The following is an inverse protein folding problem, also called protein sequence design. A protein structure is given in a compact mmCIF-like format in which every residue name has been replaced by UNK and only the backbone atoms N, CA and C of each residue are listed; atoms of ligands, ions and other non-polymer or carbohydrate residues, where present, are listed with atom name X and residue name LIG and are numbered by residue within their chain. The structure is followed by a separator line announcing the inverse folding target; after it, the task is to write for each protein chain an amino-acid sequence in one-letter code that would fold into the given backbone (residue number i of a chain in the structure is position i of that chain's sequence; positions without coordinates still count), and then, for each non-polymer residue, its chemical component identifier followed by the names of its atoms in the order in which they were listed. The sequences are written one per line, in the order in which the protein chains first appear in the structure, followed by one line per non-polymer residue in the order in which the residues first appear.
data_IF_994434384818
#
_entry.id   IF_994434384818
#
_cell.length_a   1.000
_cell.length_b   1.000
_cell.length_c   1.000
_cell.angle_alpha   90.00
_cell.angle_beta   90.00
_cell.angle_gamma   90.00
#
_symmetry.space_group_name_H-M   'P 1'
#
loop_
_entity.id
_entity.type
_entity.pdbx_description
1 polymer ?
#
# COMPACT_ATOMS: atom_id res chain seq x y z
N UNK A 1 -17.14 14.14 7.44
CA UNK A 1 -15.43 14.43 6.37
C UNK A 1 -14.81 13.13 5.97
N UNK A 2 -14.78 13.53 4.82
CA UNK A 2 -14.50 11.99 4.15
C UNK A 2 -13.01 12.15 4.44
N UNK A 3 -12.42 10.67 4.69
CA UNK A 3 -11.06 10.71 4.87
C UNK A 3 -10.51 10.31 3.90
N UNK A 4 -8.89 10.55 3.43
CA UNK A 4 -8.79 10.37 2.30
C UNK A 4 -8.14 9.43 2.67
N UNK A 5 -8.60 8.31 1.39
CA UNK A 5 -7.70 6.91 1.46
C UNK A 5 -6.62 6.70 0.27
N UNK A 6 -5.42 5.90 0.78
CA UNK A 6 -4.55 5.64 -0.14
C UNK A 6 -4.46 4.46 0.02
N UNK A 7 -4.11 3.35 -1.19
CA UNK A 7 -3.53 2.25 -1.43
C UNK A 7 -2.43 1.95 -1.39
N UNK A 8 -1.58 1.07 -0.85
CA UNK A 8 0.25 1.05 -0.53
C UNK A 8 -0.24 -0.30 -1.60
N UNK A 9 1.16 -0.42 -2.77
CA UNK A 9 0.58 -2.33 -3.61
C UNK A 9 1.86 -2.70 -3.13
N UNK A 10 1.58 -3.21 -1.67
CA UNK A 10 2.37 -4.64 -1.16
C UNK A 10 1.48 -4.97 -0.34
N UNK A 11 2.21 -6.62 -0.57
CA UNK A 11 1.33 -7.27 0.87
C UNK A 11 2.09 -7.63 1.80
N UNK A 12 3.68 -6.73 1.63
CA UNK A 12 4.38 -6.86 3.13
C UNK A 12 3.96 -6.24 4.51
N UNK A 13 3.89 -6.92 5.46
CA UNK A 13 3.58 -6.67 6.47
C UNK A 13 4.45 -5.35 7.15
N UNK A 14 5.16 -5.56 7.13
CA UNK A 14 6.89 -4.54 7.60
C UNK A 14 7.30 -3.52 6.71
N UNK A 15 6.40 -3.73 5.46
CA UNK A 15 6.39 -2.28 4.56
C UNK A 15 5.29 -1.69 4.87
N UNK A 16 4.60 -2.15 5.21
CA UNK A 16 2.52 -1.37 5.29
C UNK A 16 3.31 -0.97 6.63
N UNK A 17 3.65 -1.64 7.90
CA UNK A 17 4.04 -0.90 8.97
C UNK A 17 4.91 0.54 9.55
N UNK A 18 6.02 0.31 8.55
CA UNK A 18 7.06 1.42 7.81
C UNK A 18 5.50 2.32 7.77
N UNK A 19 5.27 2.33 6.51
CA UNK A 19 4.09 3.14 5.88
C UNK A 19 3.43 3.93 6.53
N UNK A 20 2.32 3.30 6.85
CA UNK A 20 1.72 3.59 8.24
C UNK A 20 1.91 4.83 9.23
N UNK A 21 3.02 4.13 9.80
CA UNK A 21 3.81 5.31 10.82
C UNK A 21 4.22 6.13 10.07
N UNK A 22 4.74 6.56 8.80
CA UNK A 22 5.23 8.08 8.38
C UNK A 22 4.07 8.69 7.74
N UNK A 23 3.35 8.14 7.12
CA UNK A 23 1.62 8.91 7.15
C UNK A 23 0.91 8.80 7.88
N UNK A 24 0.51 8.66 9.12
CA UNK A 24 -0.02 9.03 10.66
C UNK A 24 0.07 10.03 10.62
N UNK A 25 0.58 11.15 10.64
CA UNK A 25 0.71 12.77 11.07
C UNK A 25 -0.54 13.47 9.76
N UNK A 26 -0.40 12.66 8.90
CA UNK A 26 -1.83 13.23 7.48
C UNK A 26 -3.01 12.82 7.37
N UNK A 27 -3.34 12.26 8.54
CA UNK A 27 -4.42 11.70 8.84
C UNK A 27 -5.13 11.03 7.65
N UNK A 28 -4.66 9.71 6.97
CA UNK A 28 -4.45 9.49 6.11
C UNK A 28 -5.14 7.99 6.51
N UNK A 29 -5.95 7.53 5.52
CA UNK A 29 -6.46 5.92 5.71
C UNK A 29 -5.45 4.89 4.72
N UNK A 30 -4.45 4.41 5.11
CA UNK A 30 -4.04 3.30 4.86
C UNK A 30 -4.39 1.86 4.40
N UNK A 31 -4.97 1.50 3.50
CA UNK A 31 -4.80 0.06 2.94
C UNK A 31 -4.01 -0.57 1.97
N UNK A 32 -4.04 -2.01 2.14
CA UNK A 32 -2.69 -2.44 1.48
C UNK A 32 -3.39 -3.50 0.04
N UNK A 33 -3.12 -4.26 -0.18
CA UNK A 33 -3.35 -5.10 -1.44
C UNK A 33 -3.84 -6.82 -0.53
N UNK A 34 -3.72 -6.81 0.25
CA UNK A 34 -4.39 -7.28 1.42
C UNK A 34 -5.86 -7.36 1.62
N UNK A 35 -6.16 -6.05 1.56
CA UNK A 35 -7.42 -5.83 1.98
C UNK A 35 -8.24 -5.89 0.37
N UNK A 36 -7.30 -6.50 -1.03
CA UNK A 36 -8.54 -7.04 -2.51
C UNK A 36 -7.67 -8.09 -2.52
N UNK A 37 -8.20 -9.47 -2.06
CA UNK A 37 -7.61 -10.73 -2.32
C UNK A 37 -7.79 -11.15 -3.67
N UNK A 38 -8.65 -10.45 -4.45
CA UNK A 38 -8.84 -10.78 -5.70
C UNK A 38 -7.71 -10.17 -6.98
N UNK A 39 -6.86 -9.67 -6.25
CA UNK A 39 -5.75 -8.92 -7.54
C UNK A 39 -5.19 -10.06 -7.12
N UNK A 40 -4.68 -10.50 -8.65
CA UNK A 40 -3.79 -11.62 -9.18
C UNK A 40 -2.32 -11.13 -8.30
N UNK A 41 -1.44 -12.24 -8.62
CA UNK A 41 0.25 -11.65 -8.82
C UNK A 41 0.73 -10.70 -9.54
N UNK A 42 1.49 -10.14 -9.12
CA UNK A 42 1.98 -8.87 -10.15
C UNK A 42 2.74 -8.83 -10.94
N UNK A 43 3.42 -9.11 -12.16
CA UNK A 43 4.43 -9.22 -13.20
C UNK A 43 4.82 -7.79 -12.97
N UNK A 44 6.37 -7.74 -12.57
CA UNK A 44 7.69 -6.80 -13.04
C UNK A 44 8.32 -6.78 -13.94
N UNK A 45 7.85 -6.35 -15.31
CA UNK A 45 8.48 -6.88 -16.83
C UNK A 45 9.30 -5.60 -16.98
N UNK A 46 9.05 -4.37 -16.63
CA UNK A 46 9.63 -3.27 -16.56
C UNK A 46 11.14 -3.15 -16.93
N UNK A 47 11.98 -2.30 -17.26
CA UNK A 47 13.53 -2.21 -17.78
C UNK A 47 14.00 -0.93 -16.31
N UNK A 48 13.13 -0.38 -15.70
CA UNK A 48 13.55 0.53 -14.83
C UNK A 48 13.01 -0.22 -12.77
N UNK A 49 14.02 0.69 -12.29
CA UNK A 49 13.68 -0.18 -10.68
C UNK A 49 13.43 -1.91 -10.80
N UNK A 50 14.61 -2.39 -10.70
CA UNK A 50 15.72 -3.89 -10.59
C UNK A 50 16.21 -3.65 -9.45
#
# INVERSE_FOLDING_TARGET
MENLEVVIATRNPGKLREIRQILAPLGLEVRSLEDFPHIPEIVEDGRTFA
#
